data_IF_687189241836
#
_entry.id   IF_687189241836
#
_cell.length_a   1.000
_cell.length_b   1.000
_cell.length_c   1.000
_cell.angle_alpha   90.00
_cell.angle_beta   90.00
_cell.angle_gamma   90.00
#
_symmetry.space_group_name_H-M   'P 1'
#
loop_
_entity.id
_entity.type
_entity.pdbx_description
1 polymer ?
#
# COMPACT_ATOMS: atom_id res chain seq x y z
N UNK A 1 11.29 14.19 15.46
CA UNK A 1 10.71 14.70 14.14
C UNK A 1 10.08 16.00 13.79
N UNK A 2 10.49 16.90 12.87
CA UNK A 2 9.90 18.48 12.97
C UNK A 2 9.43 18.16 11.40
N UNK A 3 8.01 17.81 11.23
CA UNK A 3 7.52 18.62 9.86
C UNK A 3 7.17 19.99 9.50
N UNK A 4 7.55 20.45 8.16
CA UNK A 4 7.30 21.76 7.94
C UNK A 4 5.24 22.05 7.17
N UNK A 5 4.96 23.06 8.29
CA UNK A 5 3.56 23.11 7.87
C UNK A 5 3.11 23.00 6.30
N UNK A 6 1.92 22.32 6.12
CA UNK A 6 1.62 22.43 4.19
C UNK A 6 0.26 22.27 4.19
N UNK A 7 0.10 23.19 3.39
CA UNK A 7 -1.55 23.85 2.86
C UNK A 7 -2.06 22.68 2.11
N UNK A 8 -3.51 22.61 2.50
CA UNK A 8 -4.01 21.30 1.40
C UNK A 8 -3.78 21.71 -0.26
N UNK A 9 -3.52 20.73 -0.58
CA UNK A 9 -3.79 20.51 -2.00
C UNK A 9 -2.22 20.94 -1.97
N UNK A 10 -1.31 21.18 -1.18
CA UNK A 10 0.13 21.24 -1.52
C UNK A 10 0.73 19.91 -1.93
N UNK A 11 2.08 19.52 -2.80
CA UNK A 11 2.45 18.30 -2.60
C UNK A 11 3.95 18.59 -2.08
N UNK A 12 3.87 17.06 -1.45
CA UNK A 12 5.72 16.72 -0.85
C UNK A 12 6.01 15.25 -1.99
N UNK A 13 7.10 16.14 -2.21
CA UNK A 13 8.15 15.00 -3.10
C UNK A 13 8.16 14.55 -2.03
N UNK A 14 7.68 12.95 -2.95
CA UNK A 14 8.16 11.64 -2.10
C UNK A 14 9.34 11.16 -3.09
N UNK A 15 10.54 11.08 -2.33
CA UNK A 15 11.62 10.64 -2.88
C UNK A 15 11.82 8.95 -2.11
N UNK A 16 11.97 7.80 -2.77
CA UNK A 16 12.81 6.50 -2.42
C UNK A 16 13.67 6.10 -3.50
N UNK A 17 14.57 5.51 -2.85
CA UNK A 17 16.19 4.86 -3.73
C UNK A 17 16.00 3.16 -3.22
N UNK A 18 15.68 2.27 -4.11
CA UNK A 18 15.69 1.12 -3.77
C UNK A 18 16.83 0.57 -4.10
N UNK A 19 17.34 -0.11 -3.08
CA UNK A 19 18.35 -0.97 -3.25
C UNK A 19 18.31 -1.88 -3.36
N UNK A 20 18.70 -2.72 -3.78
CA UNK A 20 18.87 -4.57 -4.86
C UNK A 20 20.04 -4.78 -4.93
N UNK A 21 20.46 -5.65 -4.82
CA UNK A 21 21.38 -6.71 -4.70
C UNK A 21 22.21 -6.71 -5.85
N UNK A 22 23.40 -6.36 -6.77
CA UNK A 22 24.15 -6.13 -7.86
C UNK A 22 23.42 -5.30 -8.76
N UNK A 23 22.53 -4.47 -8.21
CA UNK A 23 21.85 -3.07 -9.44
C UNK A 23 22.44 -2.06 -8.72
N UNK A 24 22.80 -0.79 -9.73
CA UNK A 24 22.89 0.60 -8.97
C UNK A 24 21.23 1.27 -8.75
N UNK A 25 21.18 1.74 -7.71
CA UNK A 25 19.93 2.44 -7.15
C UNK A 25 19.04 3.48 -7.89
N UNK A 26 18.32 3.65 -8.53
CA UNK A 26 17.48 5.11 -9.37
C UNK A 26 16.96 5.21 -8.39
N UNK A 27 16.78 6.69 -7.95
CA UNK A 27 16.13 7.37 -7.24
C UNK A 27 14.77 7.77 -7.47
N UNK A 28 13.55 7.32 -7.09
CA UNK A 28 12.07 7.40 -7.67
C UNK A 28 11.84 8.67 -6.99
N UNK A 29 10.93 9.54 -7.68
CA UNK A 29 10.31 10.49 -7.09
C UNK A 29 8.93 10.56 -7.54
N UNK A 30 8.19 10.86 -6.28
CA UNK A 30 6.23 10.76 -6.93
C UNK A 30 5.79 12.18 -5.48
N UNK A 31 5.11 12.85 -6.44
CA UNK A 31 4.63 13.61 -5.75
C UNK A 31 3.11 13.51 -4.77
N UNK A 32 3.23 14.05 -3.85
CA UNK A 32 1.97 13.54 -2.65
C UNK A 32 1.58 14.84 -2.01
N UNK A 33 0.06 14.59 -2.22
CA UNK A 33 -0.62 15.82 -1.49
C UNK A 33 -0.64 15.58 -0.79
N UNK A 34 -0.45 16.85 0.16
CA UNK A 34 -0.74 17.01 1.87
C UNK A 34 -2.21 16.49 2.46
N UNK A 35 -2.46 15.29 3.25
CA UNK A 35 -3.33 14.97 3.65
C UNK A 35 -3.82 13.57 2.77
N UNK A 36 -3.00 13.15 1.54
CA UNK A 36 -3.65 11.72 1.23
C UNK A 36 -2.51 10.68 2.19
N UNK A 37 -3.02 9.73 1.72
CA UNK A 37 -2.50 7.93 2.55
C UNK A 37 -1.58 7.46 1.15
N UNK A 38 -0.41 7.04 1.24
CA UNK A 38 0.81 6.74 0.46
C UNK A 38 1.00 5.34 0.84
N UNK A 39 0.49 4.19 -0.29
CA UNK A 39 0.84 2.57 0.72
C UNK A 39 2.34 2.72 -0.57
N UNK A 40 3.34 2.18 -0.08
CA UNK A 40 4.79 1.99 -0.27
C UNK A 40 4.98 0.79 -0.19
N UNK A 41 5.04 -0.26 -1.46
CA UNK A 41 5.87 -1.29 -1.24
C UNK A 41 7.30 -1.78 -1.69
N UNK A 42 7.85 -3.15 -1.54
CA UNK A 42 8.59 -3.52 -2.23
C UNK A 42 8.32 -5.36 -2.26
N UNK A 43 7.49 -5.23 -3.57
CA UNK A 43 7.06 -7.14 -4.10
C UNK A 43 7.88 -7.44 -4.64
N UNK A 44 8.46 -8.82 -4.29
CA UNK A 44 9.91 -9.38 -4.92
C UNK A 44 9.14 -10.76 -5.33
N UNK A 45 8.78 -11.36 -6.49
CA UNK A 45 8.06 -12.53 -6.84
C UNK A 45 6.92 -12.58 -6.36
N UNK A 46 6.11 -14.12 -6.21
CA UNK A 46 5.08 -14.27 -6.16
C UNK A 46 4.49 -14.29 -4.57
N UNK A 47 3.35 -13.77 -4.41
CA UNK A 47 2.12 -13.48 -2.78
C UNK A 47 2.39 -14.72 -2.56
N UNK A 48 2.52 -14.96 -1.04
CA UNK A 48 1.73 -16.16 -0.36
C UNK A 48 0.42 -16.44 -0.37
N UNK A 49 -0.18 -17.66 -0.59
CA UNK A 49 -1.60 -17.43 -0.58
C UNK A 49 -1.83 -17.28 1.22
N UNK A 50 -1.02 -17.54 1.82
CA UNK A 50 -0.99 -17.89 3.14
C UNK A 50 -1.38 -16.34 3.81
N UNK A 51 -0.09 -15.39 3.42
CA UNK A 51 -0.44 -13.67 3.72
C UNK A 51 -1.41 -13.58 2.84
N UNK A 52 -2.23 -13.28 1.65
CA UNK A 52 -3.18 -13.39 0.92
C UNK A 52 -4.71 -13.65 2.34
N UNK A 53 -4.41 -14.85 2.40
CA UNK A 53 -5.51 -15.40 3.28
C UNK A 53 -5.61 -14.69 4.83
N UNK A 54 -4.64 -14.68 5.44
CA UNK A 54 -4.20 -13.97 6.96
C UNK A 54 -4.59 -12.24 6.92
N UNK A 55 -4.20 -11.59 5.90
CA UNK A 55 -4.72 -10.33 5.63
C UNK A 55 -6.27 -10.28 5.24
N UNK A 56 -6.86 -11.17 4.60
CA UNK A 56 -8.57 -11.29 4.05
C UNK A 56 -8.93 -11.54 5.64
N UNK A 57 -8.84 -12.64 6.44
CA UNK A 57 -9.29 -12.52 7.35
C UNK A 57 -9.18 -11.26 8.66
N UNK A 58 -8.18 -10.80 8.79
CA UNK A 58 -8.49 -9.91 9.24
C UNK A 58 -9.56 -8.44 8.95
N UNK A 59 -9.59 -8.38 7.56
CA UNK A 59 -10.60 -7.09 6.91
C UNK A 59 -11.75 -7.82 7.12
N UNK A 60 -12.09 -8.30 7.54
CA UNK A 60 -13.28 -9.59 7.77
C UNK A 60 -13.46 -9.19 9.12
N UNK A 61 -12.42 -9.19 9.73
CA UNK A 61 -12.75 -8.94 11.49
C UNK A 61 -12.81 -7.43 11.96
N UNK A 62 -11.77 -6.94 11.50
CA UNK A 62 -12.33 -5.17 11.00
C UNK A 62 -13.65 -4.85 10.42
N UNK A 63 -14.03 -5.67 9.27
CA UNK A 63 -15.74 -5.21 8.83
C UNK A 63 -16.80 -5.81 9.53
N UNK A 64 -16.25 -6.69 10.47
CA UNK A 64 -17.79 -6.84 11.29
C UNK A 64 -17.65 -5.97 12.09
N UNK A 65 -16.09 -5.63 12.87
CA UNK A 65 -16.69 -4.68 14.23
C UNK A 65 -17.13 -3.08 13.66
N UNK A 66 -16.55 -2.86 12.64
CA UNK A 66 -17.43 -1.55 11.85
C UNK A 66 -19.08 -2.18 11.52
N UNK A 67 -19.71 -3.35 11.23
CA UNK A 67 -20.70 -3.59 11.28
C UNK A 67 -21.73 -3.20 12.38
N UNK A 68 -20.74 -3.87 13.37
CA UNK A 68 -21.55 -3.61 14.88
C UNK A 68 -21.85 -2.35 15.41
N UNK A 69 -21.79 -0.90 14.95
CA UNK A 69 -21.96 0.23 15.35
C UNK A 69 -21.42 0.24 16.54
N UNK A 70 -20.95 -0.64 17.39
CA UNK A 70 -20.64 -0.68 19.17
C UNK A 70 -19.59 0.19 19.32
N UNK A 71 -19.46 1.55 20.18
CA UNK A 71 -18.46 2.14 19.81
C UNK A 71 -17.47 1.85 20.83
N UNK A 72 -17.34 0.83 21.86
CA UNK A 72 -16.79 0.25 23.32
C UNK A 72 -15.84 -0.79 21.66
N UNK A 73 -16.54 -1.53 21.01
CA UNK A 73 -15.45 -1.81 19.89
C UNK A 73 -15.06 -0.98 18.89
N UNK A 74 -15.82 -0.36 18.28
CA UNK A 74 -14.86 0.90 16.93
C UNK A 74 -14.24 1.45 18.11
N UNK A 75 -13.56 1.94 19.50
CA UNK A 75 -12.98 2.53 20.02
C UNK A 75 -11.52 1.66 20.11
N UNK A 76 -11.57 0.48 19.57
CA UNK A 76 -10.46 -0.18 20.05
C UNK A 76 -9.81 -0.50 18.86
N UNK A 77 -10.36 -0.27 17.40
CA UNK A 77 -9.54 0.08 16.12
C UNK A 77 -8.69 0.90 16.21
N UNK A 78 -7.72 0.58 15.41
CA UNK A 78 -6.19 1.31 15.49
C UNK A 78 -7.08 1.88 13.68
N UNK A 79 -5.50 2.88 13.53
CA UNK A 79 -5.59 3.48 11.97
C UNK A 79 -5.06 1.97 11.55
N UNK A 80 -3.93 1.38 11.69
CA UNK A 80 -3.81 0.45 11.11
C UNK A 80 -4.63 -0.99 11.00
N UNK A 81 -5.83 -0.86 11.77
CA UNK A 81 -6.60 -2.01 11.57
C UNK A 81 -7.32 -1.85 10.19
N UNK A 82 -7.84 -0.56 9.80
CA UNK A 82 -8.96 -0.04 9.33
C UNK A 82 -8.28 0.40 7.75
N UNK A 83 -7.09 1.15 7.84
CA UNK A 83 -6.43 1.25 6.51
C UNK A 83 -5.19 0.51 5.86
N UNK A 84 -4.28 0.11 7.40
CA UNK A 84 -3.28 -0.94 6.38
C UNK A 84 -3.83 -1.94 6.73
N UNK A 85 -4.33 -2.93 6.81
CA UNK A 85 -4.96 -4.03 6.03
C UNK A 85 -5.44 -3.23 4.57
N UNK A 86 -6.33 -2.52 4.42
CA UNK A 86 -7.47 -2.08 3.26
C UNK A 86 -6.16 -1.40 1.94
N UNK A 87 -4.70 -1.24 2.63
CA UNK A 87 -3.91 -0.73 1.68
C UNK A 87 -3.12 -1.88 1.44
N UNK A 88 -2.85 -2.90 2.15
CA UNK A 88 -2.01 -3.72 2.15
C UNK A 88 -2.78 -4.47 0.93
N UNK A 89 -4.39 -5.27 1.14
CA UNK A 89 -5.06 -5.33 0.03
C UNK A 89 -4.96 -5.45 -1.29
N UNK A 90 -5.53 -3.88 -1.09
CA UNK A 90 -5.74 -3.11 -2.21
C UNK A 90 -4.35 -3.15 -3.10
N UNK A 91 -3.15 -2.66 -2.63
CA UNK A 91 -1.66 -3.20 -3.05
C UNK A 91 -1.44 -4.59 -3.73
N UNK A 92 -1.67 -5.29 -2.99
CA UNK A 92 -1.91 -7.05 -3.60
C UNK A 92 -2.55 -7.14 -4.76
N UNK A 93 -3.35 -6.53 -5.05
CA UNK A 93 -4.66 -6.70 -5.53
C UNK A 93 -4.44 -6.24 -7.38
N UNK A 94 -3.71 -4.81 -6.67
CA UNK A 94 -3.06 -3.92 -8.31
C UNK A 94 -1.93 -4.90 -8.49
N UNK A 95 -1.07 -5.43 -7.70
CA UNK A 95 0.26 -6.34 -8.20
C UNK A 95 -0.06 -7.62 -8.84
N UNK A 96 -1.20 -7.98 -8.75
CA UNK A 96 -1.58 -9.50 -9.46
C UNK A 96 -2.50 -9.22 -10.63
N UNK A 97 -2.98 -7.94 -10.65
CA UNK A 97 -3.72 -7.41 -12.02
C UNK A 97 -2.41 -6.88 -12.79
N UNK A 98 -1.50 -6.51 -12.37
CA UNK A 98 0.36 -5.91 -13.15
C UNK A 98 0.43 -7.56 -13.71
N UNK A 99 0.96 -8.04 -12.77
CA UNK A 99 1.22 -9.13 -12.92
C UNK A 99 1.20 -10.32 -14.13
N UNK A 100 -0.78 -9.84 -13.84
CA UNK A 100 -1.46 -11.21 -14.98
C UNK A 100 -1.12 -10.57 -16.46
N UNK A 101 -1.23 -8.41 -16.18
CA UNK A 101 -0.92 -7.80 -17.50
C UNK A 101 0.17 -8.18 -18.22
N UNK A 102 1.16 -8.53 -17.47
CA UNK A 102 2.71 -8.87 -17.90
C UNK A 102 2.93 -9.76 -18.40
N UNK A 103 2.05 -10.88 -17.49
CA UNK A 103 2.45 -12.60 -17.93
C UNK A 103 1.50 -12.07 -19.30
N UNK A 104 0.55 -11.77 -19.67
CA UNK A 104 -0.33 -11.82 -21.22
C UNK A 104 0.57 -10.73 -22.19
N UNK A 105 1.08 -9.84 -21.52
CA UNK A 105 1.86 -8.84 -21.90
C UNK A 105 3.51 -9.32 -23.05
N UNK A 106 3.51 -10.69 -22.12
CA UNK A 106 5.23 -11.00 -22.22
C UNK A 106 6.55 -10.48 -21.73
N UNK A 107 6.28 -9.86 -20.87
CA UNK A 107 7.42 -8.91 -20.33
C UNK A 107 7.62 -8.70 -18.47
N UNK A 108 8.34 -9.79 -18.18
CA UNK A 108 8.53 -10.21 -17.09
C UNK A 108 9.75 -8.90 -16.79
N UNK A 109 9.28 -7.91 -16.09
CA UNK A 109 9.63 -6.53 -15.54
C UNK A 109 9.49 -6.57 -14.20
N UNK A 110 10.90 -6.13 -13.29
CA UNK A 110 10.53 -6.16 -12.12
C UNK A 110 10.30 -4.86 -11.58
N UNK A 111 8.96 -4.44 -11.15
CA UNK A 111 8.76 -2.83 -11.45
C UNK A 111 8.44 -2.85 -9.69
N UNK A 112 8.97 -2.20 -9.50
CA UNK A 112 8.82 -1.09 -7.73
C UNK A 112 7.19 -0.36 -8.43
N UNK A 113 6.44 -0.21 -7.45
CA UNK A 113 5.21 0.57 -8.13
C UNK A 113 4.85 1.36 -6.43
N UNK A 114 4.76 2.61 -6.84
CA UNK A 114 4.06 3.70 -5.97
C UNK A 114 2.98 3.74 -6.76
N UNK A 115 1.85 3.51 -6.12
CA UNK A 115 0.41 4.42 -6.50
C UNK A 115 0.06 5.29 -5.79
N UNK A 116 -0.56 6.81 -5.96
CA UNK A 116 -1.96 7.20 -5.32
C UNK A 116 -2.79 6.66 -5.80
N UNK A 117 -3.83 6.30 -4.82
CA UNK A 117 -4.98 5.93 -4.37
C UNK A 117 -5.75 7.44 -4.76
N UNK A 118 -6.76 7.57 -4.98
CA UNK A 118 -7.68 8.09 -5.64
C UNK A 118 -8.44 8.95 -3.74
#
# INVERSE_FOLDING_TARGET
MTGNSMNLGEELAFVFTPEFAGRYAIPNTYNVIAGSYLAVAVVAGNVSPKALNDSKTRLEATKAILETQDPDQLGNLTREDILGDLFHAGLLGYYSQYTALSYVAGAFGLGILAAPLP
#
